data_IF_737583306498
#
_entry.id   IF_737583306498
#
_cell.length_a   1.000
_cell.length_b   1.000
_cell.length_c   1.000
_cell.angle_alpha   90.00
_cell.angle_beta   90.00
_cell.angle_gamma   90.00
#
_symmetry.space_group_name_H-M   'P 1'
#
loop_
_entity.id
_entity.type
_entity.pdbx_description
1 polymer ?
#
# COMPACT_ATOMS: atom_id res chain seq x y z
N UNK A 1 -33.47 -23.84 -46.84
CA UNK A 1 -32.61 -24.56 -47.43
C UNK A 1 -31.02 -24.37 -46.60
N UNK A 2 -30.67 -25.57 -46.30
CA UNK A 2 -29.15 -25.31 -45.55
C UNK A 2 -29.02 -24.96 -44.28
N UNK A 3 -29.32 -25.76 -43.30
CA UNK A 3 -28.06 -26.02 -42.27
C UNK A 3 -26.83 -26.27 -42.49
N UNK A 4 -26.05 -25.67 -41.09
CA UNK A 4 -24.88 -26.78 -40.79
C UNK A 4 -24.87 -26.30 -39.36
N UNK A 5 -24.83 -27.42 -38.64
CA UNK A 5 -24.52 -28.26 -37.24
C UNK A 5 -22.97 -27.97 -36.97
N UNK A 6 -22.35 -27.92 -36.08
CA UNK A 6 -20.94 -28.13 -35.96
C UNK A 6 -20.92 -28.53 -34.31
N UNK A 7 -20.10 -29.44 -34.21
CA UNK A 7 -20.64 -30.39 -33.06
C UNK A 7 -19.82 -30.13 -31.78
N UNK A 8 -20.13 -30.20 -30.38
CA UNK A 8 -19.66 -30.00 -29.17
C UNK A 8 -18.69 -31.56 -29.70
N UNK A 9 -17.68 -31.16 -29.67
CA UNK A 9 -16.26 -32.37 -28.67
C UNK A 9 -15.85 -31.92 -27.13
N UNK A 10 -16.83 -32.80 -26.41
CA UNK A 10 -16.23 -33.70 -24.70
C UNK A 10 -14.69 -33.97 -25.10
N UNK A 11 -14.14 -33.36 -23.70
CA UNK A 11 -13.02 -33.92 -23.15
C UNK A 11 -12.57 -34.66 -21.75
N UNK A 12 -13.37 -36.09 -21.93
CA UNK A 12 -12.83 -36.73 -20.94
C UNK A 12 -11.60 -37.86 -20.61
N UNK A 13 -11.19 -37.60 -19.63
CA UNK A 13 -9.76 -38.46 -19.33
C UNK A 13 -8.90 -37.30 -18.29
N UNK A 14 -8.36 -38.37 -17.74
CA UNK A 14 -8.58 -39.34 -16.87
C UNK A 14 -8.03 -39.44 -14.89
N UNK A 15 -8.98 -39.92 -14.34
CA UNK A 15 -8.23 -39.45 -12.65
C UNK A 15 -6.90 -41.00 -12.53
N UNK A 16 -6.23 -40.60 -12.06
CA UNK A 16 -5.35 -41.57 -11.45
C UNK A 16 -5.13 -41.52 -10.48
N UNK A 17 -5.60 -42.38 -9.68
CA UNK A 17 -5.78 -43.00 -7.93
C UNK A 17 -4.31 -43.22 -7.80
N UNK A 18 -3.78 -42.58 -6.70
CA UNK A 18 -2.39 -43.32 -5.71
C UNK A 18 -2.91 -43.41 -4.25
N UNK A 19 -2.92 -44.73 -4.41
CA UNK A 19 -2.76 -45.45 -3.08
C UNK A 19 -2.45 -44.82 -1.86
N UNK A 20 -2.99 -44.96 -0.76
CA UNK A 20 -2.46 -44.25 0.83
C UNK A 20 -1.31 -45.72 0.59
N UNK A 21 -0.43 -45.26 1.31
CA UNK A 21 0.51 -46.32 2.29
C UNK A 21 0.41 -45.10 3.85
N UNK A 22 -0.01 -46.02 4.84
CA UNK A 22 -0.02 -46.12 5.80
C UNK A 22 1.71 -46.44 6.83
N UNK A 23 1.65 -45.31 7.78
CA UNK A 23 2.84 -45.38 8.81
C UNK A 23 2.21 -45.02 10.26
N UNK A 24 2.38 -46.29 11.09
CA UNK A 24 1.58 -45.71 12.29
C UNK A 24 2.78 -44.73 13.09
N UNK A 25 2.20 -44.55 14.19
CA UNK A 25 3.07 -44.02 15.60
C UNK A 25 4.46 -44.37 16.23
N UNK A 26 5.19 -43.76 16.33
CA UNK A 26 5.99 -43.93 17.21
C UNK A 26 5.81 -42.55 18.51
N UNK A 27 5.36 -42.83 19.48
CA UNK A 27 5.46 -41.77 20.93
C UNK A 27 6.95 -42.29 21.33
N UNK A 28 7.14 -41.23 22.42
CA UNK A 28 8.51 -41.35 23.34
C UNK A 28 8.88 -40.32 24.25
N UNK A 29 7.67 -39.96 25.53
CA UNK A 29 8.17 -38.97 26.30
C UNK A 29 9.76 -39.69 27.18
N UNK A 30 10.37 -38.73 28.19
CA UNK A 30 10.65 -38.85 29.26
C UNK A 30 12.14 -39.03 28.69
N UNK A 31 12.89 -37.72 29.64
CA UNK A 31 12.67 -37.23 31.08
C UNK A 31 13.98 -35.98 31.51
N UNK A 32 14.10 -35.16 32.02
CA UNK A 32 15.12 -34.45 32.50
C UNK A 32 16.13 -35.48 33.84
N UNK A 33 17.00 -34.86 34.21
CA UNK A 33 17.12 -35.04 35.25
C UNK A 33 18.16 -33.63 35.68
N UNK A 34 18.12 -33.57 36.77
CA UNK A 34 18.95 -32.31 37.41
C UNK A 34 20.59 -32.40 38.01
N UNK A 35 20.61 -30.41 37.96
CA UNK A 35 21.83 -30.24 38.75
C UNK A 35 23.26 -30.68 39.00
N UNK A 36 23.69 -29.68 39.16
CA UNK A 36 24.67 -29.01 39.79
C UNK A 36 26.46 -29.82 40.34
N UNK A 37 27.73 -29.27 39.79
CA UNK A 37 28.93 -29.69 40.81
C UNK A 37 29.98 -29.08 39.60
N UNK A 38 30.70 -28.29 41.23
CA UNK A 38 31.93 -27.19 41.02
C UNK A 38 33.45 -27.65 40.54
N UNK A 39 34.29 -26.95 40.27
CA UNK A 39 35.59 -26.93 40.13
C UNK A 39 36.49 -27.92 39.72
N UNK A 40 37.46 -27.57 38.87
CA UNK A 40 38.96 -27.39 39.14
C UNK A 40 40.08 -26.66 38.07
N UNK A 41 40.55 -26.51 37.72
CA UNK A 41 41.37 -25.55 36.83
C UNK A 41 42.50 -26.53 36.92
N UNK A 42 43.28 -26.80 35.48
CA UNK A 42 44.23 -27.36 35.25
C UNK A 42 44.35 -27.24 33.60
N UNK A 43 45.30 -26.04 33.60
CA UNK A 43 46.02 -25.98 32.71
C UNK A 43 46.89 -26.70 31.73
N UNK A 44 46.30 -28.01 30.42
CA UNK A 44 47.25 -28.47 29.72
C UNK A 44 47.12 -27.77 28.59
N UNK A 45 48.76 -27.70 27.96
CA UNK A 45 49.19 -27.17 27.09
C UNK A 45 48.84 -28.64 25.86
N UNK A 46 48.44 -28.74 25.17
CA UNK A 46 48.00 -29.80 24.02
C UNK A 46 47.61 -29.12 22.90
N UNK A 47 48.66 -29.31 21.71
CA UNK A 47 48.36 -28.86 20.55
C UNK A 47 47.49 -30.00 19.69
N UNK A 48 46.35 -30.17 19.06
CA UNK A 48 45.52 -30.82 18.84
C UNK A 48 44.78 -29.81 17.54
N UNK A 49 45.06 -30.62 16.29
CA UNK A 49 44.54 -30.10 15.32
C UNK A 49 43.24 -30.62 15.12
N UNK A 50 42.14 -29.49 15.26
CA UNK A 50 40.89 -29.94 14.94
C UNK A 50 39.99 -29.15 13.71
N UNK A 51 39.72 -29.69 12.91
CA UNK A 51 38.75 -29.89 11.77
C UNK A 51 37.35 -29.86 12.31
N UNK A 52 36.97 -28.91 12.37
CA UNK A 52 35.33 -28.74 13.17
C UNK A 52 34.98 -27.96 11.56
N UNK A 53 33.35 -27.91 11.13
CA UNK A 53 32.95 -27.34 10.87
C UNK A 53 32.80 -25.77 10.40
N UNK A 54 33.38 -25.14 10.01
CA UNK A 54 32.94 -23.42 9.78
C UNK A 54 31.33 -22.83 9.22
N UNK A 55 30.42 -22.76 10.21
CA UNK A 55 29.46 -22.18 10.19
C UNK A 55 29.80 -21.05 8.91
N UNK A 56 29.28 -21.73 7.49
CA UNK A 56 28.80 -20.77 6.41
C UNK A 56 28.19 -19.61 6.90
N UNK A 57 28.52 -18.25 7.26
CA UNK A 57 28.54 -17.10 6.69
C UNK A 57 27.83 -17.34 5.25
N UNK A 58 26.95 -17.41 4.66
CA UNK A 58 25.88 -16.88 3.40
C UNK A 58 25.97 -15.73 3.84
N UNK A 59 26.42 -14.38 4.36
CA UNK A 59 26.24 -13.28 3.78
C UNK A 59 27.33 -12.20 3.44
N UNK A 60 27.37 -12.07 2.07
CA UNK A 60 28.07 -10.95 0.98
C UNK A 60 28.09 -11.50 -0.07
N UNK A 61 27.00 -11.00 -1.34
CA UNK A 61 27.26 -11.11 -2.69
C UNK A 61 26.02 -10.33 -3.06
N UNK A 62 26.07 -8.84 -2.34
CA UNK A 62 25.51 -8.19 -3.49
C UNK A 62 25.28 -6.57 -3.34
N UNK A 63 26.57 -6.45 -4.41
CA UNK A 63 27.28 -4.75 -4.55
C UNK A 63 27.81 -4.59 -6.19
N UNK A 64 26.76 -4.78 -6.88
CA UNK A 64 26.30 -4.37 -8.39
C UNK A 64 24.99 -4.45 -8.84
N UNK A 65 24.03 -3.08 -8.90
CA UNK A 65 23.21 -2.55 -9.61
C UNK A 65 22.36 -1.94 -9.25
N UNK A 66 23.43 -0.64 -8.63
CA UNK A 66 22.84 1.06 -8.81
C UNK A 66 23.84 1.70 -9.61
N UNK A 67 23.77 1.45 -10.73
CA UNK A 67 24.76 2.29 -11.67
C UNK A 67 24.35 2.55 -13.23
N UNK A 68 23.36 2.90 -13.13
CA UNK A 68 22.81 2.80 -14.69
C UNK A 68 21.76 4.09 -14.94
N UNK A 69 22.63 5.67 -14.48
CA UNK A 69 21.86 6.69 -15.59
C UNK A 69 22.49 7.76 -14.48
N UNK A 70 24.27 8.40 -15.26
CA UNK A 70 24.53 9.77 -14.45
C UNK A 70 25.15 9.67 -15.89
N UNK A 71 24.92 10.96 -16.54
CA UNK A 71 25.53 11.87 -17.41
C UNK A 71 25.76 13.10 -16.27
N UNK A 72 27.17 12.83 -16.27
CA UNK A 72 28.15 13.91 -15.53
C UNK A 72 27.27 15.07 -15.07
N UNK A 73 27.18 15.00 -13.52
CA UNK A 73 26.88 16.45 -12.42
C UNK A 73 28.28 16.50 -12.14
N UNK A 74 29.01 17.59 -11.90
CA UNK A 74 30.32 18.27 -11.44
C UNK A 74 30.70 17.49 -9.55
N UNK A 75 31.55 16.90 -9.63
CA UNK A 75 31.86 15.95 -8.39
C UNK A 75 32.12 16.93 -7.13
N UNK A 76 31.13 17.65 -7.13
CA UNK A 76 31.87 18.57 -5.23
C UNK A 76 29.77 18.27 -4.79
N UNK A 77 28.90 17.86 -4.90
CA UNK A 77 27.53 17.15 -4.30
C UNK A 77 27.27 16.13 -3.78
N UNK A 78 28.23 14.73 -4.20
CA UNK A 78 27.80 13.62 -3.91
C UNK A 78 27.70 13.18 -2.50
N UNK A 79 29.12 14.31 -1.93
CA UNK A 79 29.82 13.66 -0.53
C UNK A 79 28.55 13.36 0.50
N UNK A 80 27.27 14.32 0.67
CA UNK A 80 26.36 14.26 1.76
C UNK A 80 25.53 13.81 1.92
N UNK A 81 24.74 13.30 1.07
CA UNK A 81 23.93 12.42 0.24
C UNK A 81 23.87 10.98 0.02
N UNK A 82 24.80 10.60 0.01
CA UNK A 82 25.28 9.21 -0.38
C UNK A 82 25.47 8.56 1.40
N UNK A 83 26.15 9.21 2.59
CA UNK A 83 26.36 8.84 3.27
C UNK A 83 25.41 8.49 4.41
N UNK A 84 24.27 9.56 4.35
CA UNK A 84 22.98 9.51 5.22
C UNK A 84 22.07 8.27 5.19
N UNK A 85 22.22 7.79 3.67
CA UNK A 85 21.42 7.12 3.42
C UNK A 85 21.85 5.51 3.82
N UNK A 86 22.82 5.01 3.96
CA UNK A 86 23.43 3.56 4.33
C UNK A 86 23.47 3.34 4.74
N UNK A 87 22.73 3.83 6.54
CA UNK A 87 22.52 3.67 7.76
C UNK A 87 21.49 3.32 8.18
N UNK A 88 20.43 4.36 7.68
CA UNK A 88 18.91 3.95 7.32
C UNK A 88 18.61 2.31 6.62
N UNK A 89 19.21 1.98 5.78
CA UNK A 89 19.17 0.53 4.79
C UNK A 89 19.15 -0.34 6.02
N UNK A 90 19.80 -0.41 7.42
CA UNK A 90 19.82 -1.04 8.33
C UNK A 90 19.35 -0.96 9.76
N UNK A 91 18.93 0.28 9.95
CA UNK A 91 18.18 0.70 11.25
C UNK A 91 16.38 0.46 11.25
N UNK A 92 16.54 -0.25 12.59
CA UNK A 92 15.06 -0.90 12.59
C UNK A 92 14.05 1.13 12.75
N UNK A 93 13.00 0.88 12.22
CA UNK A 93 11.71 1.36 11.80
C UNK A 93 11.90 1.99 13.44
N UNK A 94 11.51 3.32 13.99
CA UNK A 94 11.34 3.93 14.54
C UNK A 94 9.48 3.80 15.20
N UNK A 95 9.56 3.55 16.29
CA UNK A 95 7.84 2.74 17.06
C UNK A 95 7.42 4.08 16.94
N UNK A 96 5.94 3.56 16.92
CA UNK A 96 4.78 4.22 16.48
C UNK A 96 3.80 3.63 17.76
N UNK A 97 2.58 4.48 18.20
CA UNK A 97 1.51 3.77 18.77
C UNK A 97 1.32 3.29 18.54
N UNK A 98 0.91 2.19 18.01
CA UNK A 98 0.21 1.18 16.74
C UNK A 98 -1.63 1.45 17.39
N UNK A 99 -2.53 1.55 16.98
CA UNK A 99 -4.05 1.63 16.97
C UNK A 99 -4.12 0.23 17.09
N UNK A 100 -5.24 -0.13 18.12
CA UNK A 100 -5.90 -1.48 18.61
C UNK A 100 -7.59 -1.20 18.56
N UNK A 101 -7.70 -0.10 17.87
CA UNK A 101 -9.29 -0.17 17.52
C UNK A 101 -9.57 0.60 16.00
N UNK A 102 -8.98 0.11 14.96
CA UNK A 102 -9.44 0.48 13.77
C UNK A 102 -10.52 1.44 13.63
N UNK A 103 -11.76 0.73 13.58
CA UNK A 103 -12.94 0.50 13.74
C UNK A 103 -14.17 1.39 14.98
N UNK A 104 -14.89 1.87 14.54
CA UNK A 104 -15.83 1.84 16.21
C UNK A 104 -17.17 2.02 15.31
N UNK A 105 -18.03 1.83 16.10
CA UNK A 105 -19.85 1.05 15.41
C UNK A 105 -20.28 3.01 15.72
N UNK A 106 -20.10 4.17 16.33
CA UNK A 106 -20.21 5.27 16.39
C UNK A 106 -19.44 6.11 15.26
N UNK A 107 -18.76 5.59 14.43
CA UNK A 107 -17.97 6.36 13.25
C UNK A 107 -19.21 6.33 12.13
N UNK A 108 -19.18 7.22 11.50
CA UNK A 108 -19.91 7.07 9.97
C UNK A 108 -19.03 7.11 8.86
N UNK A 109 -17.57 8.17 9.22
CA UNK A 109 -16.51 8.20 8.74
C UNK A 109 -15.48 8.48 9.05
N UNK A 110 -14.43 7.51 8.75
CA UNK A 110 -13.32 7.50 9.87
C UNK A 110 -12.34 7.06 9.43
N UNK A 111 -10.61 7.89 9.59
CA UNK A 111 -9.49 7.22 8.47
C UNK A 111 -8.60 7.41 9.90
N UNK A 112 -7.98 5.78 9.88
CA UNK A 112 -6.77 5.66 10.53
C UNK A 112 -5.32 5.47 9.35
N UNK A 113 -4.53 6.77 9.73
CA UNK A 113 -3.16 6.59 8.79
C UNK A 113 -2.02 5.51 9.45
N UNK A 114 -1.53 4.53 8.82
CA UNK A 114 -1.21 3.67 8.87
C UNK A 114 0.41 3.95 8.69
N UNK A 115 0.52 5.15 7.48
CA UNK A 115 1.71 5.73 6.96
C UNK A 115 1.92 5.35 5.48
N UNK A 116 2.81 6.00 4.85
CA UNK A 116 2.85 6.24 3.50
C UNK A 116 1.46 6.37 2.77
N UNK A 117 1.56 5.63 1.50
CA UNK A 117 -0.16 6.06 1.34
C UNK A 117 -1.14 4.99 1.61
N UNK A 118 -0.61 4.51 2.88
CA UNK A 118 -1.43 2.78 3.55
C UNK A 118 -2.45 4.14 4.75
N UNK A 119 -3.81 4.02 4.19
CA UNK A 119 -4.62 4.52 5.29
C UNK A 119 -5.78 3.26 5.43
N UNK A 120 -6.54 3.08 6.47
CA UNK A 120 -7.54 2.59 7.00
C UNK A 120 -8.82 3.03 6.92
N UNK A 121 -9.58 3.36 5.99
CA UNK A 121 -10.99 4.26 6.00
C UNK A 121 -12.24 3.13 6.08
N UNK A 122 -13.07 3.81 7.28
CA UNK A 122 -14.17 3.35 7.34
C UNK A 122 -15.40 4.08 7.00
N UNK A 123 -16.38 3.25 6.23
CA UNK A 123 -17.64 4.25 6.22
C UNK A 123 -18.89 3.33 6.47
N UNK A 124 -19.20 3.74 7.55
CA UNK A 124 -20.16 3.25 8.51
C UNK A 124 -19.37 1.70 8.64
N UNK A 125 -19.86 0.67 7.98
CA UNK A 125 -20.11 -0.85 8.44
C UNK A 125 -18.51 -1.08 6.92
N UNK A 126 -18.47 -0.51 6.23
CA UNK A 126 -17.33 -0.69 5.66
C UNK A 126 -15.82 -0.06 6.03
N UNK A 127 -14.86 -1.26 5.09
CA UNK A 127 -13.83 -0.93 5.51
C UNK A 127 -12.45 -1.38 4.51
N UNK A 128 -12.43 -0.29 4.26
CA UNK A 128 -10.96 -0.35 2.53
C UNK A 128 -9.95 0.04 3.40
N UNK A 129 -8.89 -0.59 2.88
CA UNK A 129 -7.44 -0.03 3.06
C UNK A 129 -6.70 -0.04 1.39
N UNK A 130 -5.94 1.24 1.64
CA UNK A 130 -5.38 1.85 0.46
C UNK A 130 -4.11 1.59 0.48
N UNK A 131 -3.14 1.19 -0.40
CA UNK A 131 -1.84 0.85 -0.75
C UNK A 131 -1.31 -0.01 0.24
N UNK A 132 -1.66 -1.40 0.72
CA UNK A 132 -0.96 -1.85 1.94
C UNK A 132 0.37 -1.69 1.90
N UNK A 133 0.86 -1.62 2.82
CA UNK A 133 2.50 -1.90 2.95
C UNK A 133 2.99 -1.85 4.73
N UNK A 134 3.12 -2.80 4.93
CA UNK A 134 3.31 -3.05 6.65
C UNK A 134 4.49 -4.16 6.76
N UNK A 135 5.23 -4.56 5.65
CA UNK A 135 6.30 -4.95 5.58
C UNK A 135 7.73 -3.76 5.85
N UNK A 136 8.69 -4.21 6.69
CA UNK A 136 10.28 -3.25 7.43
C UNK A 136 10.63 -2.86 5.85
N UNK A 137 10.60 -3.87 4.95
CA UNK A 137 11.76 -3.14 3.83
C UNK A 137 10.87 -3.49 2.75
N UNK A 138 10.69 -2.28 1.55
CA UNK A 138 9.90 -2.73 0.35
C UNK A 138 10.90 -2.85 -1.06
N UNK A 139 10.89 -3.81 -1.57
CA UNK A 139 11.56 -4.09 -3.20
C UNK A 139 13.12 -4.53 -2.74
N UNK A 140 12.94 -4.51 -1.54
CA UNK A 140 13.91 -5.23 -0.82
C UNK A 140 15.26 -4.16 -0.63
N UNK A 141 15.03 -2.92 -0.92
CA UNK A 141 15.85 -2.14 -0.64
C UNK A 141 15.66 -1.37 -0.33
N UNK A 142 14.08 -0.59 -0.06
CA UNK A 142 13.78 0.73 1.29
C UNK A 142 13.28 -0.31 2.32
N UNK A 143 13.84 0.51 3.12
CA UNK A 143 13.79 0.26 5.05
C UNK A 143 12.46 1.40 5.14
N UNK A 144 11.74 1.12 5.76
CA UNK A 144 10.69 2.25 6.48
C UNK A 144 11.55 2.75 7.85
N UNK A 145 11.25 4.24 7.81
CA UNK A 145 11.98 4.93 8.87
C UNK A 145 11.22 5.01 10.07
N UNK A 146 9.81 4.31 10.10
CA UNK A 146 8.53 4.15 10.85
C UNK A 146 8.36 2.65 11.16
N UNK A 147 7.53 2.05 12.32
CA UNK A 147 6.63 1.28 12.58
C UNK A 147 5.37 1.77 11.78
N UNK A 148 4.49 0.78 11.07
CA UNK A 148 3.54 0.69 10.51
C UNK A 148 2.66 1.49 11.72
N UNK A 149 0.89 2.09 11.86
CA UNK A 149 0.49 2.69 12.84
C UNK A 149 -0.30 1.44 13.15
N UNK A 150 -0.69 0.64 12.08
CA UNK A 150 -0.94 -0.74 13.32
C UNK A 150 -0.66 -1.86 12.86
N UNK A 151 -0.78 -2.70 13.77
CA UNK A 151 -0.16 -4.05 13.55
C UNK A 151 -1.05 -5.22 12.45
N UNK A 152 -0.53 -5.47 11.53
CA UNK A 152 -1.47 -6.39 10.41
C UNK A 152 -2.41 -7.19 10.51
N UNK A 153 -2.50 -7.91 12.19
CA UNK A 153 -3.11 -8.86 12.91
C UNK A 153 -4.21 -7.68 13.42
N UNK A 154 -4.24 -6.54 13.67
CA UNK A 154 -5.62 -6.08 14.13
C UNK A 154 -6.42 -5.43 12.81
N UNK A 155 -5.60 -5.48 11.83
CA UNK A 155 -6.75 -5.36 10.58
C UNK A 155 -7.89 -5.91 10.85
N UNK A 156 -9.05 -5.06 10.64
CA UNK A 156 -9.88 -5.67 10.78
C UNK A 156 -10.10 -7.08 9.23
N UNK A 157 -11.57 -7.41 9.13
CA UNK A 157 -12.00 -7.82 7.20
C UNK A 157 -12.41 -6.57 6.52
N UNK A 158 -11.27 -6.65 5.30
CA UNK A 158 -11.44 -5.42 4.35
C UNK A 158 -12.79 -5.82 3.43
N UNK A 159 -13.44 -4.86 2.95
CA UNK A 159 -14.52 -4.84 1.60
C UNK A 159 -14.16 -4.94 0.70
N UNK A 160 -12.75 -3.38 0.52
CA UNK A 160 -11.97 -3.44 -0.67
C UNK A 160 -10.46 -3.09 -0.48
N UNK A 161 -9.64 -3.87 -0.84
CA UNK A 161 -8.03 -3.20 -1.45
C UNK A 161 -7.71 -2.32 -2.11
N UNK A 162 -7.59 -1.69 -2.24
CA UNK A 162 -7.39 -0.56 -3.40
C UNK A 162 -5.86 -0.39 -3.18
N UNK A 163 -5.65 -0.64 -5.12
CA UNK A 163 -4.13 -0.50 -5.24
C UNK A 163 -3.61 0.68 -6.22
N UNK A 164 -3.48 1.42 -6.19
CA UNK A 164 -3.20 2.47 -6.79
C UNK A 164 -2.13 2.31 -8.46
N UNK A 165 -1.15 2.06 -8.00
CA UNK A 165 0.21 1.36 -8.71
C UNK A 165 1.27 0.57 -8.56
N UNK A 166 2.13 0.29 -9.30
CA UNK A 166 2.79 -0.96 -8.99
C UNK A 166 3.79 -0.83 -8.71
N UNK A 167 4.08 0.20 -8.12
CA UNK A 167 5.63 0.43 -7.54
C UNK A 167 5.62 -0.53 -6.13
N UNK A 168 6.34 -0.47 -5.80
CA UNK A 168 7.25 -1.42 -4.52
C UNK A 168 6.71 -1.53 -3.11
N UNK A 169 6.22 0.14 -3.30
CA UNK A 169 5.74 0.95 -2.04
C UNK A 169 4.35 1.17 -1.47
N UNK A 170 3.77 0.64 -2.84
CA UNK A 170 2.05 1.09 -2.93
C UNK A 170 1.56 -0.76 -3.47
N UNK A 171 2.52 -2.04 -3.89
CA UNK A 171 1.66 -2.90 -4.26
C UNK A 171 3.24 -4.20 -3.66
N UNK A 172 2.27 -4.57 -2.09
CA UNK A 172 3.91 -4.90 -1.52
C UNK A 172 2.60 -6.46 -1.71
N UNK A 173 3.74 -7.14 -1.99
CA UNK A 173 3.36 -9.36 -1.87
C UNK A 173 3.80 -9.61 -0.18
N UNK A 174 4.75 -9.27 0.63
CA UNK A 174 4.37 -9.69 2.04
C UNK A 174 3.56 -8.94 3.00
N UNK A 175 2.93 -7.51 2.60
CA UNK A 175 1.98 -6.92 3.50
C UNK A 175 0.48 -7.92 2.86
N UNK A 176 0.28 -8.08 1.89
CA UNK A 176 -1.16 -8.47 1.33
C UNK A 176 -0.98 -10.23 1.71
N UNK A 177 -0.10 -10.50 1.99
CA UNK A 177 0.43 -12.30 2.48
C UNK A 177 -0.16 -11.77 3.70
N UNK A 178 0.49 -11.04 4.59
CA UNK A 178 0.07 -10.88 6.45
C UNK A 178 -1.37 -10.30 6.56
N UNK A 179 -1.88 -10.11 5.21
CA UNK A 179 -3.76 -9.56 5.38
C UNK A 179 -4.35 -10.41 4.65
N UNK A 180 -3.86 -11.75 3.77
CA UNK A 180 -4.70 -12.58 2.75
C UNK A 180 -5.83 -12.84 3.24
N UNK A 181 -6.32 -13.48 4.84
CA UNK A 181 -7.32 -13.67 5.07
C UNK A 181 -8.31 -13.19 5.58
N UNK A 182 -8.53 -11.74 5.56
CA UNK A 182 -9.30 -11.09 5.83
C UNK A 182 -9.73 -9.57 4.38
N UNK A 183 -8.85 -10.23 3.16
CA UNK A 183 -9.55 -9.28 1.84
C UNK A 183 -10.67 -9.93 1.04
N UNK A 184 -11.49 -9.10 1.01
CA UNK A 184 -12.64 -9.29 0.23
C UNK A 184 -12.40 -9.23 -1.16
N UNK A 185 -11.53 -8.37 -1.47
CA UNK A 185 -11.75 -8.06 -3.37
C UNK A 185 -10.09 -6.94 -3.06
N UNK A 186 -9.51 -7.12 -4.07
CA UNK A 186 -8.51 -6.30 -4.09
C UNK A 186 -8.70 -5.82 -5.98
N UNK A 187 -8.32 -4.44 -5.66
CA UNK A 187 -8.76 -3.76 -7.16
C UNK A 187 -7.65 -3.02 -7.56
N UNK A 188 -6.95 -3.33 -8.75
CA UNK A 188 -6.01 -2.73 -9.39
C UNK A 188 -6.64 -1.87 -10.79
N UNK A 189 -5.31 -0.85 -11.16
CA UNK A 189 -5.53 -0.31 -12.06
C UNK A 189 -5.10 -1.17 -13.56
N UNK A 190 -5.32 -0.52 -14.39
CA UNK A 190 -5.36 -1.10 -15.75
C UNK A 190 -4.30 -2.05 -16.17
N UNK A 191 -4.22 -3.57 -16.57
CA UNK A 191 -3.12 -4.50 -16.58
C UNK A 191 -2.14 -4.29 -15.18
N UNK A 192 -2.93 -3.82 -14.01
CA UNK A 192 -2.13 -4.30 -12.95
C UNK A 192 -1.85 -5.85 -12.36
N UNK A 193 -2.96 -6.62 -12.88
CA UNK A 193 -2.83 -8.23 -12.68
C UNK A 193 -1.43 -8.49 -13.68
N UNK A 194 -0.93 -8.10 -14.53
CA UNK A 194 0.58 -9.19 -14.57
C UNK A 194 1.52 -8.78 -13.44
N UNK A 195 1.30 -8.14 -12.92
CA UNK A 195 2.03 -8.56 -11.32
C UNK A 195 1.29 -8.86 -10.04
N UNK A 196 0.31 -9.53 -10.17
CA UNK A 196 -0.56 -10.62 -9.25
C UNK A 196 0.08 -11.85 -9.22
N UNK A 197 0.75 -11.94 -8.08
CA UNK A 197 0.52 -14.28 -8.33
C UNK A 197 -0.29 -14.45 -8.09
N UNK A 198 -0.42 -15.79 -9.10
CA UNK A 198 -1.67 -16.69 -8.81
C UNK A 198 -2.11 -17.34 -7.63
N UNK A 199 -1.31 -17.04 -6.50
CA UNK A 199 -1.50 -17.84 -5.29
C UNK A 199 -2.24 -17.25 -4.19
N UNK A 200 -2.34 -16.64 -4.06
CA UNK A 200 -3.84 -15.28 -3.44
C UNK A 200 -4.95 -15.97 -3.62
N UNK A 201 -5.62 -15.79 -2.39
CA UNK A 201 -7.09 -16.77 -2.17
C UNK A 201 -7.81 -15.70 -2.05
N UNK A 202 -7.46 -14.28 -2.28
CA UNK A 202 -8.71 -13.10 -2.64
C UNK A 202 -8.71 -12.84 -4.29
N UNK A 203 -10.37 -12.56 -4.30
CA UNK A 203 -10.10 -12.08 -5.56
C UNK A 203 -9.89 -11.11 -6.16
N UNK A 204 -9.56 -10.50 -7.31
CA UNK A 204 -8.90 -9.19 -7.96
C UNK A 204 -9.61 -8.64 -8.88
N UNK A 205 -9.80 -7.73 -9.26
CA UNK A 205 -10.28 -6.87 -10.28
C UNK A 205 -9.91 -6.22 -11.04
N UNK A 206 -9.79 -6.01 -12.05
CA UNK A 206 -8.68 -4.86 -12.96
C UNK A 206 -10.01 -3.35 -13.28
N UNK A 207 -9.70 -2.08 -12.98
CA UNK A 207 -10.66 -1.05 -13.44
C UNK A 207 -9.64 0.04 -13.66
N UNK A 208 -10.55 -0.09 -15.47
CA UNK A 208 -10.20 1.19 -16.40
C UNK A 208 -10.63 2.52 -15.56
N UNK A 209 -9.91 3.48 -16.09
CA UNK A 209 -10.18 4.83 -16.05
C UNK A 209 -11.93 4.71 -16.18
N UNK A 210 -12.37 6.02 -15.12
CA UNK A 210 -14.01 5.92 -15.05
C UNK A 210 -14.95 3.77 -14.92
N UNK A 211 -14.20 3.01 -14.83
CA UNK A 211 -15.10 1.96 -14.72
C UNK A 211 -15.33 1.94 -13.06
N UNK A 212 -15.96 1.14 -12.56
CA UNK A 212 -16.70 1.27 -11.16
C UNK A 212 -16.68 -0.31 -10.83
N UNK A 213 -16.70 -0.94 -9.53
CA UNK A 213 -16.65 -2.42 -8.70
C UNK A 213 -17.72 -1.66 -8.34
N UNK A 214 -18.48 -2.71 -7.67
CA UNK A 214 -19.67 -2.27 -7.07
C UNK A 214 -20.08 -3.66 -6.08
N UNK A 215 -20.09 -4.34 -4.96
CA UNK A 215 -20.34 -4.85 -4.43
C UNK A 215 -21.31 -4.46 -2.77
N UNK A 216 -22.61 -5.09 -2.57
CA UNK A 216 -22.81 -5.09 -1.18
C UNK A 216 -23.15 -2.95 -0.81
N UNK A 217 -23.79 -2.36 -2.09
CA UNK A 217 -23.57 -1.23 -1.63
C UNK A 217 -22.30 -0.41 -2.14
N UNK A 218 -21.14 -1.03 -1.87
CA UNK A 218 -20.33 -0.22 -1.88
C UNK A 218 -19.48 0.06 -3.03
N UNK A 219 -19.15 1.38 -3.58
CA UNK A 219 -18.98 1.28 -4.90
C UNK A 219 -17.95 1.68 -5.13
N UNK A 220 -16.94 1.83 -6.01
CA UNK A 220 -15.19 2.20 -6.33
C UNK A 220 -15.05 2.48 -7.76
N UNK A 221 -14.53 3.32 -7.96
CA UNK A 221 -14.68 3.82 -9.25
C UNK A 221 -13.22 4.55 -9.51
N UNK A 222 -12.37 3.80 -10.71
CA UNK A 222 -11.27 4.22 -10.83
C UNK A 222 -11.18 6.13 -11.21
N UNK A 223 -10.79 6.24 -10.89
CA UNK A 223 -10.51 8.17 -11.32
C UNK A 223 -9.18 8.30 -12.09
N UNK A 224 -8.94 9.65 -13.08
CA UNK A 224 -8.08 9.80 -14.09
C UNK A 224 -6.57 10.59 -12.78
N UNK A 225 -5.17 10.30 -12.55
CA UNK A 225 -4.46 10.96 -12.08
C UNK A 225 -3.22 10.70 -13.16
N UNK A 226 -2.07 11.22 -12.65
CA UNK A 226 -1.03 11.19 -13.70
C UNK A 226 0.50 10.80 -13.04
N UNK A 227 0.91 9.57 -13.18
CA UNK A 227 1.78 8.66 -12.25
C UNK A 227 2.36 7.94 -14.06
N UNK A 228 2.99 7.22 -13.53
CA UNK A 228 3.56 5.87 -13.91
C UNK A 228 3.63 4.37 -13.20
N UNK A 229 3.82 3.41 -14.46
CA UNK A 229 2.95 1.85 -13.70
C UNK A 229 3.93 1.27 -14.13
N UNK A 230 5.08 1.48 -14.01
CA UNK A 230 6.11 0.47 -13.74
C UNK A 230 6.19 0.02 -12.51
N UNK A 231 7.14 -1.09 -12.64
CA UNK A 231 7.27 -2.17 -10.87
C UNK A 231 8.49 -2.43 -10.73
N UNK A 232 9.59 -2.55 -11.92
CA UNK A 232 10.88 -2.35 -12.05
C UNK A 232 11.57 -1.71 -12.92
N UNK A 233 11.09 -0.44 -13.74
CA UNK A 233 12.08 0.15 -14.30
C UNK A 233 11.86 0.12 -15.47
N UNK A 234 12.45 -1.00 -15.78
CA UNK A 234 12.53 -1.94 -17.28
C UNK A 234 11.35 -1.95 -17.94
N UNK A 235 10.22 -2.02 -17.11
CA UNK A 235 8.87 -2.46 -18.09
C UNK A 235 8.12 -1.16 -17.98
N UNK A 236 8.41 -0.10 -17.90
CA UNK A 236 7.75 1.41 -18.45
C UNK A 236 7.34 1.76 -19.85
N UNK A 237 8.58 0.93 -20.02
CA UNK A 237 8.09 1.10 -21.63
C UNK A 237 6.16 0.44 -22.31
N UNK A 238 5.87 -0.78 -21.44
CA UNK A 238 4.34 -1.53 -21.84
C UNK A 238 3.65 -0.77 -20.69
N UNK A 239 4.31 -0.96 -19.36
CA UNK A 239 3.33 -0.54 -18.60
C UNK A 239 2.63 1.04 -18.01
N UNK A 240 2.81 1.65 -19.15
CA UNK A 240 2.31 3.26 -19.26
C UNK A 240 1.14 3.88 -18.70
N UNK A 241 0.28 2.71 -18.05
CA UNK A 241 -1.28 2.91 -17.98
C UNK A 241 -1.34 2.58 -16.51
N UNK A 242 -0.84 1.56 -16.00
CA UNK A 242 -0.64 0.69 -14.47
C UNK A 242 -1.00 1.71 -13.45
N UNK A 243 -1.75 3.06 -13.34
CA UNK A 243 -2.04 3.21 -12.40
C UNK A 243 -3.41 4.00 -12.22
N UNK A 244 -3.59 4.36 -11.37
CA UNK A 244 -5.41 5.17 -10.98
C UNK A 244 -5.36 5.63 -9.31
N UNK A 245 -6.16 6.97 -9.62
CA UNK A 245 -6.98 7.17 -8.07
C UNK A 245 -8.11 6.14 -8.20
N UNK A 246 -8.90 6.29 -6.76
CA UNK A 246 -9.92 6.43 -6.58
C UNK A 246 -10.97 7.01 -6.16
N UNK A 247 -12.13 7.15 -6.18
CA UNK A 247 -13.47 7.33 -5.41
C UNK A 247 -14.48 6.47 -4.97
N UNK A 248 -14.26 6.25 -3.82
CA UNK A 248 -15.23 5.48 -2.76
C UNK A 248 -16.16 6.28 -2.49
N UNK A 249 -17.69 5.46 -2.86
CA UNK A 249 -18.72 5.75 -2.42
C UNK A 249 -19.73 5.10 -1.28
N UNK A 250 -19.93 5.19 -0.27
CA UNK A 250 -20.68 4.36 0.28
C UNK A 250 -22.17 5.00 1.16
N UNK A 251 -23.33 4.89 1.27
CA UNK A 251 -24.38 5.57 1.65
C UNK A 251 -24.53 7.13 2.10
N UNK A 252 -23.70 7.84 0.59
CA UNK A 252 -24.12 9.10 0.33
C UNK A 252 -22.47 9.96 1.19
N UNK A 253 -21.42 8.44 1.41
CA UNK A 253 -20.21 9.63 1.71
C UNK A 253 -19.45 8.81 0.41
N UNK A 254 -18.60 10.19 0.33
CA UNK A 254 -17.25 10.08 -0.90
C UNK A 254 -15.70 9.81 -0.41
N UNK A 255 -15.39 9.24 -0.68
CA UNK A 255 -13.82 9.06 -0.28
C UNK A 255 -12.94 9.51 -1.47
N UNK A 256 -12.38 10.00 -1.78
CA UNK A 256 -11.09 10.80 -2.71
C UNK A 256 -9.73 10.01 -2.13
N UNK A 257 -8.89 8.49 -3.14
CA UNK A 257 -7.54 8.57 -3.08
C UNK A 257 -7.09 8.51 -4.26
N UNK A 258 -5.86 9.79 -4.27
CA UNK A 258 -5.27 9.81 -5.23
C UNK A 258 -3.78 8.61 -5.47
N UNK A 259 -3.68 7.82 -4.51
CA UNK A 259 -1.91 7.17 -4.63
C UNK A 259 -1.38 8.25 -5.19
N UNK A 260 -0.11 8.14 -6.08
CA UNK A 260 0.85 8.95 -6.18
C UNK A 260 0.38 9.65 -7.24
N UNK A 261 0.56 10.86 -7.60
CA UNK A 261 0.24 11.46 -8.72
C UNK A 261 0.67 13.01 -8.84
N UNK A 262 1.22 13.35 -10.01
CA UNK A 262 1.88 14.49 -10.66
C UNK A 262 0.37 15.59 -10.58
N UNK A 263 0.53 17.24 -10.15
CA UNK A 263 -0.68 17.91 -10.34
C UNK A 263 -1.10 17.77 -11.54
N UNK A 264 -2.26 17.37 -12.44
CA UNK A 264 -2.65 17.65 -13.53
C UNK A 264 -4.40 18.14 -13.20
N UNK A 265 -4.62 19.73 -13.24
CA UNK A 265 -5.47 19.95 -12.97
C UNK A 265 -6.82 19.55 -13.59
N UNK A 266 -6.86 19.11 -14.56
CA UNK A 266 -7.65 18.80 -15.49
C UNK A 266 -8.64 17.52 -14.57
N UNK A 267 -7.84 16.35 -14.34
CA UNK A 267 -8.01 15.37 -14.02
C UNK A 267 -8.80 15.54 -12.46
N UNK A 268 -8.21 16.51 -11.74
CA UNK A 268 -8.84 16.65 -10.35
C UNK A 268 -10.34 17.54 -10.50
N UNK A 269 -10.54 18.54 -11.46
CA UNK A 269 -11.71 19.33 -11.60
C UNK A 269 -12.72 18.19 -12.27
N UNK A 270 -12.01 17.27 -13.45
CA UNK A 270 -13.07 16.29 -14.05
C UNK A 270 -13.59 15.31 -13.07
N UNK A 271 -12.58 14.91 -12.27
CA UNK A 271 -13.12 14.09 -10.48
C UNK A 271 -14.25 14.76 -10.08
N UNK A 272 -14.23 15.99 -9.58
CA UNK A 272 -15.28 16.68 -8.69
C UNK A 272 -16.02 16.75 -9.82
N UNK A 273 -16.27 17.11 -10.65
CA UNK A 273 -17.55 17.23 -11.50
C UNK A 273 -18.50 16.12 -11.88
N UNK A 274 -17.99 14.89 -11.89
CA UNK A 274 -18.26 13.74 -11.70
C UNK A 274 -19.03 13.19 -10.39
N UNK A 275 -18.24 13.64 -9.14
CA UNK A 275 -18.18 13.18 -8.04
C UNK A 275 -18.37 14.49 -6.98
N UNK A 276 -19.53 15.31 -6.89
CA UNK A 276 -19.66 16.50 -6.16
C UNK A 276 -19.79 16.26 -4.37
N UNK A 277 -19.34 16.97 -3.61
CA UNK A 277 -19.08 16.99 -2.26
C UNK A 277 -18.45 15.59 -2.03
N UNK A 278 -17.31 15.65 -2.34
CA UNK A 278 -16.05 14.70 -2.08
C UNK A 278 -16.08 15.00 -0.09
N UNK A 279 -15.86 13.72 0.53
CA UNK A 279 -15.94 14.20 1.90
C UNK A 279 -14.54 14.43 2.53
N UNK A 280 -13.86 13.60 2.55
CA UNK A 280 -12.02 13.09 2.37
C UNK A 280 -11.62 13.09 1.38
N UNK A 281 -10.52 13.82 1.06
CA UNK A 281 -9.29 13.32 -0.08
C UNK A 281 -8.23 12.95 0.33
N UNK A 282 -7.71 11.90 0.44
CA UNK A 282 -6.27 11.53 0.58
C UNK A 282 -5.57 11.53 -0.36
N UNK A 283 -4.38 12.59 0.02
CA UNK A 283 -3.75 13.05 -1.40
C UNK A 283 -2.11 13.47 -0.52
N UNK A 284 -1.37 12.67 -1.93
CA UNK A 284 0.41 12.73 -1.84
C UNK A 284 0.84 13.95 -1.46
N UNK A 285 1.51 14.09 -0.54
CA UNK A 285 2.30 15.67 -0.32
C UNK A 285 4.09 15.48 -0.53
N UNK A 286 4.35 14.25 -0.73
CA UNK A 286 5.85 14.10 -1.17
C UNK A 286 5.77 12.89 -2.28
N UNK A 287 7.15 12.54 -2.54
CA UNK A 287 8.18 13.52 -2.34
C UNK A 287 8.22 14.97 -3.35
N UNK A 288 8.89 15.64 -3.12
CA UNK A 288 9.33 17.00 -3.22
C UNK A 288 10.39 17.37 -4.17
N UNK A 289 11.60 16.64 -3.56
CA UNK A 289 12.73 17.28 -4.35
C UNK A 289 13.52 16.18 -5.05
N UNK A 290 13.97 16.02 -6.03
CA UNK A 290 14.44 17.48 -6.68
C UNK A 290 13.51 17.59 -7.35
N UNK A 291 12.65 18.99 -7.41
CA UNK A 291 11.35 19.89 -7.91
C UNK A 291 11.23 19.00 -9.82
N UNK A 292 12.74 19.53 -10.02
CA UNK A 292 12.21 18.99 -11.67
C UNK A 292 12.06 17.83 -12.35
N UNK A 293 12.40 16.93 -11.12
CA UNK A 293 12.23 15.52 -11.47
C UNK A 293 11.06 14.90 -11.03
N UNK A 294 10.68 15.24 -10.13
CA UNK A 294 9.90 14.35 -8.96
C UNK A 294 8.20 15.55 -9.73
N UNK A 295 8.17 16.41 -10.33
CA UNK A 295 7.15 17.40 -10.90
C UNK A 295 6.20 16.09 -11.82
N UNK A 296 7.23 15.76 -12.55
CA UNK A 296 6.61 14.79 -13.49
C UNK A 296 6.15 13.35 -12.87
N UNK A 297 5.41 12.78 -11.53
CA UNK A 297 4.95 11.82 -11.04
C UNK A 297 4.92 12.25 -9.71
N UNK A 298 4.99 13.26 -9.31
CA UNK A 298 4.09 13.64 -7.64
C UNK A 298 4.33 15.09 -7.69
N UNK A 299 3.04 15.26 -6.74
CA UNK A 299 2.72 16.50 -6.39
C UNK A 299 3.47 17.16 -5.34
N UNK A 300 4.00 18.34 -4.94
CA UNK A 300 4.04 19.22 -3.22
C UNK A 300 3.31 19.12 -2.61
N UNK A 301 3.54 19.38 -1.48
CA UNK A 301 2.67 20.31 -0.86
C UNK A 301 1.90 21.37 -1.17
N UNK A 302 2.30 22.44 -1.88
CA UNK A 302 1.13 23.61 -2.85
C UNK A 302 0.31 22.93 -3.83
N UNK A 303 0.92 22.24 -4.48
CA UNK A 303 0.54 21.46 -5.57
C UNK A 303 -0.77 20.47 -4.70
N UNK A 304 -0.30 20.04 -3.98
CA UNK A 304 -1.57 18.68 -3.20
C UNK A 304 -2.65 19.56 -2.67
N UNK A 305 -2.24 20.98 -1.84
CA UNK A 305 -3.17 21.53 -1.68
C UNK A 305 -4.54 22.40 -2.49
N UNK A 306 -3.65 22.55 -3.75
CA UNK A 306 -4.43 23.06 -5.15
C UNK A 306 -5.39 21.92 -5.60
N UNK A 307 -4.90 20.76 -5.31
CA UNK A 307 -5.34 19.66 -6.26
C UNK A 307 -6.67 19.10 -5.10
N UNK A 308 -6.21 19.74 -3.55
CA UNK A 308 -7.58 19.53 -2.42
C UNK A 308 -8.54 20.57 -2.92
N UNK A 309 -8.11 22.14 -3.51
CA UNK A 309 -9.12 23.15 -3.65
C UNK A 309 -10.19 22.35 -4.95
N UNK A 310 -9.45 21.76 -6.18
CA UNK A 310 -10.05 21.42 -7.24
C UNK A 310 -10.78 19.91 -7.08
N UNK A 311 -10.61 19.49 -6.05
CA UNK A 311 -11.53 18.15 -6.02
C UNK A 311 -12.77 18.89 -5.21
N UNK A 312 -12.78 20.26 -4.35
CA UNK A 312 -13.92 20.79 -4.25
C UNK A 312 -14.18 19.84 -2.69
N UNK A 313 -13.47 18.81 -1.99
CA UNK A 313 -13.65 18.13 -1.43
C UNK A 313 -13.58 18.77 0.33
N UNK A 314 -14.37 18.38 1.02
CA UNK A 314 -14.55 19.18 2.43
C UNK A 314 -13.36 18.93 3.15
N UNK A 315 -12.21 17.86 3.60
CA UNK A 315 -11.15 17.74 4.44
C UNK A 315 -10.09 16.89 3.15
N UNK A 316 -9.17 17.07 3.54
CA UNK A 316 -7.79 17.16 3.22
C UNK A 316 -7.03 16.18 4.16
N UNK A 317 -6.50 14.97 4.06
CA UNK A 317 -5.97 13.65 4.95
C UNK A 317 -4.25 13.60 4.09
N UNK A 318 -3.63 14.40 4.02
CA UNK A 318 -2.06 14.01 3.58
C UNK A 318 -1.47 13.07 3.86
N UNK A 319 -1.11 12.36 2.92
CA UNK A 319 -0.57 11.24 2.79
C UNK A 319 1.26 11.00 2.00
N UNK A 320 1.45 9.52 2.16
CA UNK A 320 3.10 9.45 1.43
C UNK A 320 4.63 9.87 2.13
N UNK A 321 4.42 10.94 3.01
CA UNK A 321 5.65 11.66 3.56
C UNK A 321 5.83 11.18 5.01
N UNK A 322 6.97 11.01 5.26
CA UNK A 322 7.60 10.54 6.57
C UNK A 322 7.56 8.89 6.66
N UNK A 323 8.00 8.04 5.86
CA UNK A 323 7.45 6.56 6.31
C UNK A 323 8.62 5.81 5.52
N UNK A 324 8.92 6.36 4.48
CA UNK A 324 10.33 6.39 3.75
C UNK A 324 11.48 7.43 3.08
N UNK A 325 12.38 7.09 2.62
CA UNK A 325 13.41 7.55 2.06
C UNK A 325 12.91 7.75 0.55
N UNK A 326 12.38 8.38 0.48
CA UNK A 326 12.24 7.88 -1.56
C UNK A 326 12.81 9.10 -2.74
N UNK A 327 13.64 10.06 -1.32
CA UNK A 327 13.94 11.21 -2.50
C UNK A 327 15.32 12.07 -1.70
N UNK A 328 15.59 13.16 -2.29
CA UNK A 328 16.47 14.20 -1.34
C UNK A 328 15.67 15.00 -0.21
N UNK A 329 14.50 14.57 0.03
CA UNK A 329 13.67 15.55 1.14
C UNK A 329 14.30 14.84 2.31
N UNK A 330 14.29 15.37 3.33
CA UNK A 330 13.98 15.40 4.85
C UNK A 330 12.84 15.12 5.70
N UNK A 331 12.73 14.09 6.60
CA UNK A 331 11.82 13.89 7.19
C UNK A 331 11.42 14.90 7.82
N UNK A 332 9.77 15.26 7.81
CA UNK A 332 9.37 16.33 8.61
C UNK A 332 9.25 17.55 7.56
N UNK A 333 9.90 17.23 6.33
CA UNK A 333 9.99 18.74 5.30
C UNK A 333 9.00 18.64 4.41
N UNK A 334 8.18 18.06 4.53
CA UNK A 334 6.58 18.00 3.61
C UNK A 334 5.44 18.62 4.49
N UNK A 335 5.68 18.45 5.82
CA UNK A 335 5.10 19.20 6.55
C UNK A 335 5.05 20.62 6.72
N UNK A 336 6.69 20.76 6.63
CA UNK A 336 6.83 22.72 7.46
C UNK A 336 5.90 22.70 5.95
N UNK A 337 6.27 22.64 4.55
CA UNK A 337 5.93 22.51 3.13
C UNK A 337 4.00 23.04 3.08
N UNK A 338 3.39 21.99 3.55
CA UNK A 338 2.55 21.92 3.84
C UNK A 338 2.15 23.45 4.50
N UNK A 339 2.38 23.54 6.24
CA UNK A 339 2.04 24.70 6.63
C UNK A 339 2.78 25.96 6.32
N UNK A 340 3.69 26.15 5.59
CA UNK A 340 3.72 27.15 4.49
C UNK A 340 2.69 27.76 3.95
N UNK A 341 2.64 26.40 2.71
CA UNK A 341 1.69 26.80 1.84
C UNK A 341 -0.12 27.08 1.96
N UNK A 342 -0.04 26.43 3.56
CA UNK A 342 -1.54 26.49 3.96
C UNK A 342 -1.82 28.26 4.02
N UNK A 343 -0.59 29.13 4.47
CA UNK A 343 -0.33 30.50 4.63
C UNK A 343 -1.18 31.47 3.77
N UNK A 344 -0.48 30.93 2.47
CA UNK A 344 -0.70 31.91 1.39
C UNK A 344 -2.10 31.18 -0.37
N UNK A 345 -2.52 29.95 0.06
CA UNK A 345 -3.44 29.45 -0.65
C UNK A 345 -4.90 29.31 0.48
N UNK A 346 -5.85 30.23 -0.10
CA UNK A 346 -7.06 29.90 0.78
C UNK A 346 -7.65 28.80 0.60
N UNK A 347 -8.27 27.61 1.23
CA UNK A 347 -8.57 26.22 0.78
C UNK A 347 -10.52 26.68 1.04
N UNK A 348 -10.88 27.31 0.81
CA UNK A 348 -12.51 27.90 0.84
C UNK A 348 -13.21 27.65 2.32
N UNK A 349 -14.30 28.00 2.61
CA UNK A 349 -14.81 28.36 3.66
C UNK A 349 -15.37 26.66 4.42
N UNK A 350 -15.50 26.09 5.18
CA UNK A 350 -15.62 25.30 6.16
C UNK A 350 -14.62 24.05 5.35
N UNK A 351 -13.64 24.36 4.87
CA UNK A 351 -12.68 23.07 4.46
C UNK A 351 -11.38 22.64 5.23
N UNK A 352 -11.08 21.55 5.67
CA UNK A 352 -10.05 21.24 6.38
C UNK A 352 -9.11 20.62 5.48
N UNK A 353 -7.64 20.85 6.05
CA UNK A 353 -6.30 20.18 5.95
C UNK A 353 -6.15 19.49 7.77
N UNK A 354 -6.14 18.10 7.43
CA UNK A 354 -5.95 17.29 8.84
C UNK A 354 -4.98 16.17 8.38
N UNK A 355 -3.71 16.58 8.87
CA UNK A 355 -2.35 16.11 8.99
C UNK A 355 -2.93 15.00 9.83
N UNK A 356 -2.64 13.55 10.16
CA UNK A 356 -2.69 12.59 11.23
C UNK A 356 -1.01 11.93 11.52
N UNK A 357 -0.60 11.63 12.88
CA UNK A 357 0.51 11.03 13.35
C UNK A 357 0.14 9.60 12.73
N UNK A 358 1.02 9.07 12.45
CA UNK A 358 0.82 7.25 11.66
C UNK A 358 0.45 6.35 13.12
N UNK A 359 -0.48 6.17 13.16
CA UNK A 359 -1.57 5.34 13.97
C UNK A 359 -2.64 6.54 14.50
N UNK A 360 -2.61 7.35 13.93
CA UNK A 360 -3.81 8.58 14.34
C UNK A 360 -5.12 8.04 13.57
N UNK A 361 -5.80 7.96 14.76
CA UNK A 361 -7.25 7.57 14.22
C UNK A 361 -8.13 9.05 14.01
N UNK A 362 -8.81 9.55 12.96
CA UNK A 362 -9.84 10.69 13.05
C UNK A 362 -11.34 10.46 12.46
N UNK A 363 -12.37 10.84 13.15
CA UNK A 363 -13.20 10.91 12.47
C UNK A 363 -13.84 11.87 11.88
N UNK A 364 -14.44 11.68 10.88
CA UNK A 364 -14.78 13.40 10.17
C UNK A 364 -16.47 13.35 10.71
N UNK A 365 -17.30 12.27 10.65
CA UNK A 365 -18.26 12.45 10.05
C UNK A 365 -19.05 10.77 11.58
N UNK A 366 -19.86 11.10 12.59
CA UNK A 366 -20.12 10.48 13.59
C UNK A 366 -21.18 9.62 13.26
N UNK A 367 -21.77 8.48 14.05
CA UNK A 367 -22.73 7.62 13.58
C UNK A 367 -23.97 8.60 13.89
N UNK A 368 -25.38 8.32 12.97
CA UNK A 368 -26.52 9.47 12.83
C UNK A 368 -26.27 10.87 12.64
N UNK A 369 -25.23 11.69 12.00
CA UNK A 369 -24.52 12.74 11.18
C UNK A 369 -24.46 12.47 9.99
N UNK A 370 -24.75 13.84 9.45
CA UNK A 370 -24.47 13.57 7.52
C UNK A 370 -25.95 13.53 7.39
N UNK A 371 -26.01 13.73 5.35
CA UNK A 371 -27.22 13.02 4.68
C UNK A 371 -27.94 11.45 4.91
N UNK A 372 -29.34 11.40 5.58
CA UNK A 372 -29.78 10.14 5.54
C UNK A 372 -29.33 9.08 4.54
N UNK A 373 -29.28 7.70 5.27
CA UNK A 373 -28.73 6.78 4.64
C UNK A 373 -29.79 6.82 2.88
N UNK A 374 -28.97 6.22 2.48
CA UNK A 374 -30.15 6.11 0.64
C UNK A 374 -30.91 5.14 0.96
N UNK A 375 -31.81 5.08 0.28
CA UNK A 375 -32.73 3.82 -0.57
C UNK A 375 -31.97 2.52 -0.87
N UNK A 376 -31.54 1.13 -0.15
CA UNK A 376 -30.68 0.63 -1.20
C UNK A 376 -30.97 0.28 -2.38
N UNK A 377 -29.81 0.71 -3.35
CA UNK A 377 -29.91 0.68 -4.78
C UNK A 377 -30.41 -0.37 -5.57
N UNK A 378 -30.68 -0.10 -6.56
CA UNK A 378 -31.46 -0.41 -7.49
C UNK A 378 -30.70 -1.44 -7.96
N UNK A 379 -30.22 -2.86 -8.67
CA UNK A 379 -29.50 -3.51 -9.14
C UNK A 379 -28.45 -3.09 -10.42
N UNK A 380 -27.65 -2.79 -9.99
CA UNK A 380 -26.56 -1.98 -11.01
C UNK A 380 -26.17 -3.47 -11.93
N UNK A 381 -25.18 -2.72 -13.21
CA UNK A 381 -24.67 -4.25 -14.08
C UNK A 381 -23.33 -4.76 -13.23
N UNK A 382 -23.11 -6.25 -13.11
CA UNK A 382 -22.46 -6.71 -12.83
C UNK A 382 -21.58 -6.20 -12.62
N UNK A 383 -20.42 -6.37 -12.04
CA UNK A 383 -18.98 -5.93 -11.42
C UNK A 383 -18.13 -6.57 -13.08
N UNK A 384 -16.82 -5.87 -13.33
CA UNK A 384 -16.76 -6.79 -14.03
C UNK A 384 -15.84 -8.22 -13.83
N UNK A 385 -15.84 -9.15 -14.39
CA UNK A 385 -15.30 -10.75 -14.28
C UNK A 385 -13.73 -10.54 -13.15
N UNK A 386 -14.32 -11.22 -12.06
CA UNK A 386 -13.03 -11.41 -11.30
C UNK A 386 -11.93 -11.82 -12.09
N UNK A 387 -11.00 -11.60 -11.71
CA UNK A 387 -9.63 -12.20 -12.27
C UNK A 387 -9.26 -13.78 -11.55
N UNK A 388 -9.62 -14.57 -11.80
CA UNK A 388 -8.96 -15.86 -11.23
C UNK A 388 -7.64 -16.04 -11.22
#
# INVERSE_FOLDING_TARGET
MRSSRTSRRRFAARATSRTAIGARSASCRRGRPTRAGSSSCAFASGTSTWSGPVPRRKGLALLAAVALALPALPACRIGSAGLRGVGALFASPRKVTQNKTPTAKDTRLGVLWVGHATALVQIDDKVILTDPVFTSVVGQVASRLVEPGIDPKDVPKVDAVLVSHMHFDHFSYGSLELIEDKVKALLLPRNGSAYLPDNFAFPAWELHTWQAWEKDGLRVTAVPVDHVGFRYGIDGAWMKSSFTGYVVEYHGMKVYFGGDSAYDQRNFVETAQRFPKIDVALLPIAPIEPRDFMRRTHMDPREALQAFVDLEAASMVPIHYDTFVNSTDTPGDALKALAQAQKDLYVGPGRAVTPLAIGERRVFVKAGEGPPLPEPPKPEPEPPPALR
#
